data_IF_745143354680
#
_entry.id   IF_745143354680
#
_cell.length_a   1.000
_cell.length_b   1.000
_cell.length_c   1.000
_cell.angle_alpha   90.00
_cell.angle_beta   90.00
_cell.angle_gamma   90.00
#
_symmetry.space_group_name_H-M   'P 1'
#
loop_
_entity.id
_entity.type
_entity.pdbx_description
1 polymer ?
#
# COMPACT_ATOMS: atom_id res chain seq x y z
N UNK A 1 24.49 -6.09 8.75
CA UNK A 1 25.01 -6.24 7.51
C UNK A 1 23.76 -5.40 6.79
N UNK A 2 24.03 -4.20 6.11
CA UNK A 2 22.83 -3.56 5.98
C UNK A 2 22.16 -3.85 4.58
N UNK A 3 21.41 -3.81 4.56
CA UNK A 3 20.85 -4.32 3.72
C UNK A 3 20.68 -3.06 2.25
N UNK A 4 20.87 -4.00 1.10
CA UNK A 4 21.43 -2.50 0.21
C UNK A 4 20.01 -2.19 -0.60
N UNK A 5 19.93 -0.70 -0.52
CA UNK A 5 18.92 -0.08 -0.65
C UNK A 5 17.85 -0.51 -2.23
N UNK A 6 18.38 -1.17 -3.03
CA UNK A 6 18.01 -1.94 -4.20
C UNK A 6 16.87 -3.01 -3.53
N UNK A 7 17.18 -3.55 -2.80
CA UNK A 7 16.92 -4.88 -2.28
C UNK A 7 15.81 -4.46 -0.99
N UNK A 8 15.79 -3.57 -0.53
CA UNK A 8 14.50 -2.75 0.08
C UNK A 8 13.67 -2.89 -0.19
N UNK A 9 14.26 -1.58 -1.61
CA UNK A 9 12.85 -1.11 -2.60
C UNK A 9 12.18 -2.56 -3.17
N UNK A 10 12.92 -3.31 -3.73
CA UNK A 10 12.11 -4.28 -4.20
C UNK A 10 11.74 -5.51 -3.55
N UNK A 11 11.65 -5.59 -2.32
CA UNK A 11 11.15 -5.87 -0.81
C UNK A 11 9.69 -5.18 -1.16
N UNK A 12 9.80 -3.55 -0.89
CA UNK A 12 8.83 -3.23 -0.85
C UNK A 12 7.62 -3.25 -1.76
N UNK A 13 8.10 -2.95 -3.01
CA UNK A 13 7.01 -3.98 -4.25
C UNK A 13 6.66 -4.97 -4.27
N UNK A 14 7.47 -5.94 -3.87
CA UNK A 14 6.76 -7.37 -3.67
C UNK A 14 5.45 -7.51 -2.51
N UNK A 15 5.98 -6.94 -1.14
CA UNK A 15 5.16 -6.95 0.01
C UNK A 15 4.48 -5.68 -0.14
N UNK A 16 4.10 -4.77 -1.55
CA UNK A 16 2.56 -4.00 -1.42
C UNK A 16 1.68 -5.05 -1.95
N UNK A 17 0.51 -4.86 -1.30
CA UNK A 17 -1.12 -5.62 -1.70
C UNK A 17 -0.98 -6.96 -1.31
N UNK A 18 0.20 -7.49 -0.78
CA UNK A 18 0.25 -8.90 -1.06
C UNK A 18 -0.67 -9.49 0.24
N UNK A 19 -1.57 -10.46 0.02
CA UNK A 19 -2.00 -10.68 1.17
C UNK A 19 -0.65 -11.58 2.11
N UNK A 20 -0.83 -11.39 3.71
CA UNK A 20 -0.49 -12.44 4.72
C UNK A 20 -1.35 -14.20 4.52
N UNK A 21 -0.71 -15.01 4.29
CA UNK A 21 -1.34 -16.66 4.63
C UNK A 21 -0.96 -16.63 5.65
N UNK A 22 0.41 -16.96 5.98
CA UNK A 22 1.07 -17.11 7.32
C UNK A 22 1.90 -16.89 8.10
N UNK A 23 2.58 -17.06 8.95
CA UNK A 23 3.44 -16.93 9.93
C UNK A 23 4.04 -17.73 11.25
N UNK A 24 5.20 -18.00 11.00
CA UNK A 24 6.39 -19.07 11.73
C UNK A 24 7.23 -17.92 12.09
N UNK A 25 6.97 -18.38 13.51
CA UNK A 25 8.19 -17.42 14.23
C UNK A 25 8.82 -18.57 15.17
N UNK A 26 10.09 -18.51 15.16
CA UNK A 26 11.36 -19.45 16.13
C UNK A 26 12.13 -18.29 16.74
N UNK A 27 11.66 -18.29 17.89
CA UNK A 27 12.80 -17.54 18.74
C UNK A 27 13.53 -17.99 18.99
N UNK A 28 14.12 -19.16 19.13
CA UNK A 28 15.20 -20.09 19.36
C UNK A 28 16.24 -19.57 18.32
N UNK A 29 15.60 -19.92 17.00
CA UNK A 29 16.36 -19.48 15.62
C UNK A 29 16.47 -18.32 15.46
N UNK A 30 15.75 -17.23 16.20
CA UNK A 30 16.29 -15.69 15.42
C UNK A 30 15.39 -15.67 14.43
N UNK A 31 14.40 -16.47 13.93
CA UNK A 31 13.72 -16.34 12.78
C UNK A 31 12.24 -16.27 12.78
N UNK A 32 12.13 -14.94 11.83
CA UNK A 32 10.19 -14.92 11.35
C UNK A 32 10.29 -15.13 10.01
N UNK A 33 9.59 -15.91 9.19
CA UNK A 33 8.97 -16.23 7.98
C UNK A 33 7.62 -15.64 7.99
N UNK A 34 7.51 -15.15 7.29
CA UNK A 34 6.10 -14.85 6.40
C UNK A 34 5.68 -15.05 5.43
N UNK A 35 4.52 -15.73 5.08
CA UNK A 35 4.11 -16.03 3.71
C UNK A 35 2.80 -15.95 3.33
N UNK A 36 3.08 -14.88 2.38
CA UNK A 36 2.72 -13.69 1.24
C UNK A 36 1.87 -14.43 -0.11
N UNK A 37 0.73 -14.08 -0.53
CA UNK A 37 0.19 -13.76 -1.65
C UNK A 37 0.63 -12.72 -2.29
N UNK A 38 2.05 -12.94 -3.55
CA UNK A 38 2.13 -11.39 -3.72
C UNK A 38 1.17 -10.84 -4.88
N UNK A 39 0.94 -9.76 -4.91
CA UNK A 39 0.14 -8.95 -6.03
C UNK A 39 0.59 -8.29 -7.31
N UNK A 40 2.15 -8.01 -6.47
CA UNK A 40 3.20 -7.14 -7.53
C UNK A 40 3.50 -8.19 -8.80
N UNK A 41 3.78 -7.66 -10.19
CA UNK A 41 4.53 -7.59 -11.21
C UNK A 41 5.64 -7.74 -11.27
N UNK A 42 6.67 -8.95 -10.79
CA UNK A 42 8.19 -8.35 -11.61
C UNK A 42 8.49 -7.87 -12.92
N UNK A 43 9.56 -7.61 -13.09
CA UNK A 43 9.78 -6.87 -14.30
C UNK A 43 10.59 -7.86 -15.49
N UNK A 44 10.39 -9.57 -15.00
CA UNK A 44 10.90 -10.62 -15.27
C UNK A 44 10.09 -12.05 -14.70
N UNK A 45 9.25 -12.56 -15.76
CA UNK A 45 8.60 -13.76 -15.23
C UNK A 45 7.49 -13.59 -14.56
N UNK A 46 7.16 -14.84 -14.12
CA UNK A 46 5.54 -14.75 -13.89
C UNK A 46 5.25 -14.55 -12.26
N UNK A 47 4.22 -13.71 -11.43
CA UNK A 47 4.16 -13.00 -9.79
C UNK A 47 4.18 -14.47 -9.93
N UNK A 48 4.70 -14.68 -8.74
CA UNK A 48 4.90 -16.26 -7.76
C UNK A 48 3.37 -15.64 -6.98
N UNK A 49 2.47 -17.13 -7.02
CA UNK A 49 1.79 -17.10 -6.21
C UNK A 49 1.50 -17.55 -5.22
N UNK A 50 3.04 -17.64 -4.40
CA UNK A 50 3.20 -17.79 -2.93
C UNK A 50 4.56 -17.39 -2.89
N UNK A 51 4.99 -16.47 -1.69
CA UNK A 51 5.90 -16.04 -1.25
C UNK A 51 6.29 -16.56 0.10
N UNK A 52 7.85 -16.27 0.62
CA UNK A 52 8.24 -16.91 1.85
C UNK A 52 9.36 -16.07 1.84
N UNK A 53 8.58 -14.75 2.77
CA UNK A 53 9.97 -14.18 3.69
C UNK A 53 10.45 -13.72 4.76
N UNK A 54 11.85 -14.26 4.94
CA UNK A 54 12.36 -14.95 5.85
C UNK A 54 13.40 -13.64 6.56
N UNK A 55 12.95 -13.29 7.64
CA UNK A 55 13.60 -11.91 8.32
C UNK A 55 14.53 -12.99 9.59
N UNK A 56 15.81 -12.22 9.29
CA UNK A 56 16.58 -12.78 10.57
C UNK A 56 18.18 -12.02 10.06
N UNK A 57 18.87 -12.08 11.72
CA UNK A 57 18.14 -11.83 12.76
C UNK A 57 17.22 -11.88 13.25
N UNK A 58 15.77 -11.87 13.99
CA UNK A 58 14.96 -11.35 14.52
C UNK A 58 15.69 -11.01 16.20
N UNK A 59 15.35 -9.76 16.62
CA UNK A 59 15.48 -9.15 17.58
C UNK A 59 14.92 -8.67 18.63
N UNK A 60 13.01 -8.59 18.09
CA UNK A 60 12.40 -8.32 18.67
C UNK A 60 10.86 -8.73 17.90
N UNK A 61 9.77 -8.64 18.06
CA UNK A 61 8.35 -8.53 18.15
C UNK A 61 7.31 -8.28 18.98
N UNK A 62 6.99 -7.05 18.10
CA UNK A 62 5.67 -6.66 19.08
C UNK A 62 4.53 -6.44 18.27
N UNK A 63 3.33 -6.86 18.95
CA UNK A 63 2.18 -6.69 18.32
C UNK A 63 0.93 -6.35 19.18
N UNK A 64 0.77 -4.75 18.58
CA UNK A 64 -0.77 -4.22 18.97
C UNK A 64 -1.69 -4.52 18.54
N UNK A 65 -3.01 -4.63 19.12
CA UNK A 65 -4.42 -4.71 18.96
C UNK A 65 -4.73 -2.72 18.60
N UNK A 66 -5.39 -2.73 17.64
CA UNK A 66 -6.11 -1.02 17.43
C UNK A 66 -7.82 -1.09 16.81
N UNK A 67 -8.04 -0.15 17.23
CA UNK A 67 -9.27 -0.26 16.13
C UNK A 67 -8.98 0.19 15.17
N UNK A 68 -9.59 0.50 13.65
CA UNK A 68 -10.20 1.14 12.50
C UNK A 68 -9.36 2.42 12.47
N UNK A 69 -9.83 2.98 13.66
CA UNK A 69 -9.15 4.76 13.62
C UNK A 69 -7.73 4.67 14.41
N UNK A 70 -7.08 3.40 14.67
CA UNK A 70 -5.49 3.54 14.58
C UNK A 70 -5.55 3.75 16.89
N UNK A 71 -6.42 3.68 17.19
CA UNK A 71 -6.76 4.10 18.73
C UNK A 71 -6.71 2.38 19.53
N UNK A 72 -6.63 2.11 21.06
CA UNK A 72 -6.93 0.71 21.88
C UNK A 72 -7.64 0.69 21.88
N UNK A 73 -8.80 -0.66 21.55
CA UNK A 73 -10.15 -0.96 21.13
C UNK A 73 -10.55 -0.82 22.46
N UNK A 74 -11.62 -1.57 22.44
CA UNK A 74 -12.27 -1.87 24.33
C UNK A 74 -11.53 -2.98 24.85
N UNK A 75 -11.46 -3.21 26.47
CA UNK A 75 -10.84 -4.22 26.57
C UNK A 75 -11.43 -5.56 26.10
N UNK A 76 -10.55 -6.56 25.49
CA UNK A 76 -11.36 -7.88 25.17
C UNK A 76 -10.47 -8.63 24.24
N UNK A 77 -9.17 -8.39 24.26
CA UNK A 77 -8.39 -9.40 23.55
C UNK A 77 -7.10 -9.67 24.57
N UNK A 78 -6.77 -11.00 25.59
CA UNK A 78 -5.84 -11.30 26.23
C UNK A 78 -4.63 -11.19 25.47
N UNK A 79 -3.10 -11.19 26.64
CA UNK A 79 -2.07 -11.27 25.84
C UNK A 79 -1.88 -12.75 25.37
N UNK A 80 -1.19 -12.49 23.99
CA UNK A 80 -1.23 -14.21 23.41
C UNK A 80 0.41 -14.42 23.66
N UNK A 81 0.92 -15.31 23.33
CA UNK A 81 2.56 -16.13 23.70
C UNK A 81 3.05 -15.75 22.29
N UNK A 82 3.98 -15.24 22.20
CA UNK A 82 5.21 -15.75 20.65
C UNK A 82 4.53 -16.47 19.97
N UNK A 83 4.54 -18.00 20.43
CA UNK A 83 4.30 -19.34 19.67
C UNK A 83 2.95 -19.79 19.60
N UNK A 84 2.19 -18.60 19.65
CA UNK A 84 0.33 -18.90 19.75
C UNK A 84 0.05 -17.81 18.38
N UNK A 85 0.92 -16.99 18.06
CA UNK A 85 0.91 -15.75 16.90
C UNK A 85 0.35 -16.40 15.97
N UNK A 86 1.46 -17.28 14.98
CA UNK A 86 0.87 -17.80 13.89
C UNK A 86 -0.50 -18.48 13.99
N UNK A 87 -0.65 -18.85 14.90
CA UNK A 87 -2.37 -19.54 15.11
C UNK A 87 -3.17 -18.82 14.58
N UNK A 88 -2.85 -16.87 15.29
CA UNK A 88 -4.10 -16.07 15.11
C UNK A 88 -4.28 -15.23 13.70
N UNK A 89 -3.06 -15.46 12.62
CA UNK A 89 -2.94 -15.08 11.04
C UNK A 89 -3.71 -16.36 10.51
N UNK A 90 -3.89 -17.77 10.85
CA UNK A 90 -4.60 -18.81 10.39
C UNK A 90 -6.35 -18.23 10.83
N UNK A 91 -6.78 -17.52 11.79
CA UNK A 91 -8.24 -18.03 12.53
C UNK A 91 -8.67 -16.96 11.79
N UNK A 92 -8.29 -15.41 10.67
CA UNK A 92 -9.05 -14.07 10.43
C UNK A 92 -9.22 -14.46 8.87
N UNK A 93 -10.36 -14.02 8.84
CA UNK A 93 -10.80 -14.59 6.70
C UNK A 93 -11.08 -13.53 5.90
N UNK A 94 -10.74 -12.45 6.29
CA UNK A 94 -10.24 -10.94 5.73
C UNK A 94 -9.04 -10.32 5.62
N UNK A 95 -8.81 -9.65 4.18
CA UNK A 95 -7.59 -9.59 3.80
C UNK A 95 -7.10 -8.41 3.76
N UNK A 96 -7.35 -7.49 5.25
CA UNK A 96 -6.84 -6.18 4.71
C UNK A 96 -4.93 -6.10 5.29
N UNK A 97 -4.50 -6.31 4.53
CA UNK A 97 -2.32 -6.04 4.76
C UNK A 97 -2.21 -4.93 4.15
N UNK A 98 -2.23 -4.16 5.04
CA UNK A 98 -1.11 -2.99 4.96
C UNK A 98 0.21 -3.16 5.18
N UNK A 99 0.82 -3.58 4.36
CA UNK A 99 2.57 -3.19 4.71
C UNK A 99 3.29 -2.17 4.89
N UNK A 100 3.73 -1.73 5.52
CA UNK A 100 5.05 -0.64 6.13
C UNK A 100 6.41 -1.13 6.25
N UNK A 101 7.08 -1.07 5.25
CA UNK A 101 8.50 -1.08 5.69
C UNK A 101 9.41 0.30 6.22
N UNK A 102 9.56 0.03 7.14
CA UNK A 102 9.81 1.09 8.29
C UNK A 102 11.46 1.04 7.73
N UNK A 103 12.43 1.71 7.45
CA UNK A 103 14.15 1.81 7.49
C UNK A 103 14.06 2.63 8.49
N UNK A 104 14.92 2.66 9.47
CA UNK A 104 14.86 3.74 10.37
C UNK A 104 14.19 4.62 11.65
N UNK A 105 12.87 4.27 11.71
CA UNK A 105 11.99 4.66 13.24
C UNK A 105 12.44 4.07 14.50
N UNK A 106 13.78 4.57 15.12
CA UNK A 106 14.44 3.71 16.42
C UNK A 106 13.25 4.17 17.30
N UNK A 107 12.20 4.95 17.35
CA UNK A 107 11.51 5.73 18.19
C UNK A 107 9.71 5.33 17.46
N UNK A 108 9.44 4.08 17.10
CA UNK A 108 7.83 3.84 16.87
C UNK A 108 7.75 3.53 18.08
N UNK A 109 7.04 3.96 18.87
CA UNK A 109 5.77 3.67 20.01
C UNK A 109 4.47 3.46 19.05
N UNK A 110 4.28 2.16 19.65
CA UNK A 110 3.33 1.85 18.35
C UNK A 110 1.82 1.85 19.76
N UNK A 111 0.99 2.86 19.26
CA UNK A 111 -0.21 3.07 20.35
C UNK A 111 -1.16 2.23 19.95
N UNK A 112 -1.88 1.80 20.87
CA UNK A 112 -3.01 0.75 20.84
C UNK A 112 -3.10 -0.57 22.09
N UNK A 113 -3.16 -1.46 22.11
CA UNK A 113 -3.08 -2.60 23.55
C UNK A 113 -2.16 -3.22 22.80
N UNK A 114 -1.67 -3.38 23.60
CA UNK A 114 -0.14 -4.84 23.51
C UNK A 114 -0.83 -6.26 23.75
N UNK A 115 -0.66 -6.94 22.60
CA UNK A 115 -0.96 -7.96 22.43
C UNK A 115 -0.16 -9.07 22.98
N UNK A 116 1.46 -8.96 22.16
CA UNK A 116 2.58 -9.73 22.42
C UNK A 116 3.44 -8.56 22.31
N UNK A 117 4.56 -9.11 22.70
CA UNK A 117 6.24 -8.18 22.84
C UNK A 117 6.97 -9.65 23.41
N UNK A 118 7.83 -9.77 22.66
CA UNK A 118 9.01 -10.54 22.88
C UNK A 118 10.45 -10.00 22.24
N UNK A 119 11.44 -9.85 22.74
CA UNK A 119 13.09 -9.08 22.75
C UNK A 119 13.74 -10.85 22.90
N UNK A 120 14.95 -10.47 22.42
CA UNK A 120 15.91 -11.11 22.27
C UNK A 120 16.81 -10.12 23.06
N UNK A 121 17.39 -10.20 24.56
CA UNK A 121 18.41 -9.56 25.24
C UNK A 121 19.78 -9.24 25.36
N UNK A 122 19.91 -10.51 23.89
CA UNK A 122 21.09 -11.14 23.76
C UNK A 122 21.64 -9.71 22.36
N UNK A 123 20.30 -9.36 21.40
CA UNK A 123 20.43 -8.54 20.68
C UNK A 123 19.67 -7.15 20.97
N UNK A 124 20.64 -6.11 21.04
CA UNK A 124 19.41 -5.04 21.66
C UNK A 124 18.96 -3.84 20.53
N UNK A 125 19.95 -4.23 19.43
CA UNK A 125 19.40 -3.45 18.77
C UNK A 125 19.25 -4.21 16.98
N UNK A 126 18.41 -4.08 16.63
CA UNK A 126 18.65 -4.32 15.07
C UNK A 126 18.91 -3.15 13.70
N UNK A 127 18.88 -3.51 12.76
CA UNK A 127 19.35 -2.34 11.47
C UNK A 127 17.96 -1.63 11.06
N UNK A 128 17.24 -2.58 10.73
CA UNK A 128 15.92 -3.38 10.21
C UNK A 128 14.35 -3.00 11.10
N UNK A 129 13.46 -2.82 10.40
CA UNK A 129 11.86 -3.00 11.16
C UNK A 129 10.71 -3.61 9.79
N UNK A 130 10.34 -4.39 9.60
CA UNK A 130 9.09 -4.26 9.28
C UNK A 130 7.98 -4.92 9.82
N UNK A 131 6.74 -3.75 9.32
CA UNK A 131 5.44 -4.07 10.07
C UNK A 131 4.35 -4.35 9.06
N UNK A 132 3.61 -4.99 9.71
CA UNK A 132 1.98 -4.97 8.35
C UNK A 132 0.92 -4.89 9.32
N UNK A 133 -0.19 -4.30 8.51
CA UNK A 133 -1.43 -4.32 9.87
C UNK A 133 -2.73 -5.75 9.30
N UNK A 134 -3.18 -6.41 10.57
CA UNK A 134 -3.71 -7.28 9.94
C UNK A 134 -5.51 -7.54 10.66
N UNK A 135 -6.21 -6.89 9.80
CA UNK A 135 -7.48 -7.53 9.72
C UNK A 135 -8.30 -8.28 10.56
N UNK A 136 -8.66 -8.05 11.67
CA UNK A 136 -9.23 -9.07 12.62
C UNK A 136 -10.57 -8.35 13.02
N UNK A 137 -11.50 -9.38 13.14
CA UNK A 137 -12.87 -9.07 13.93
C UNK A 137 -13.34 -9.99 15.37
N UNK A 138 -14.01 -9.07 16.31
CA UNK A 138 -14.28 -9.76 17.16
C UNK A 138 -15.68 -10.65 17.51
N UNK A 139 -15.65 -11.55 18.24
CA UNK A 139 -17.04 -12.69 18.61
C UNK A 139 -18.10 -11.89 18.18
N UNK A 140 -18.31 -10.86 18.72
CA UNK A 140 -19.15 -9.69 17.91
C UNK A 140 -19.31 -8.81 17.21
N UNK A 141 -18.48 -9.57 16.19
CA UNK A 141 -18.56 -8.45 14.67
C UNK A 141 -17.86 -7.57 14.55
N UNK A 142 -17.39 -6.53 15.83
CA UNK A 142 -16.56 -5.08 15.73
C UNK A 142 -15.05 -5.69 15.46
N UNK A 143 -14.77 -4.81 14.10
CA UNK A 143 -13.71 -4.57 13.22
C UNK A 143 -12.46 -3.98 14.06
N UNK A 144 -11.19 -4.59 14.23
CA UNK A 144 -9.92 -4.09 14.55
C UNK A 144 -8.81 -4.18 13.87
N UNK A 145 -7.58 -3.96 14.08
CA UNK A 145 -6.04 -4.20 13.30
C UNK A 145 -4.96 -4.57 14.11
N UNK A 146 -4.68 -5.76 13.81
CA UNK A 146 -3.41 -6.21 14.59
C UNK A 146 -2.96 -5.58 13.93
N UNK A 147 -1.56 -4.53 14.55
CA UNK A 147 -0.24 -4.32 14.39
C UNK A 147 1.03 -5.39 14.18
N UNK A 148 1.51 -6.11 13.61
CA UNK A 148 2.83 -6.12 13.78
C UNK A 148 4.15 -5.73 13.18
N UNK A 149 5.08 -5.79 14.17
CA UNK A 149 6.36 -5.26 14.55
C UNK A 149 7.52 -6.28 14.37
N UNK A 150 8.69 -6.16 13.51
CA UNK A 150 9.89 -6.65 13.57
C UNK A 150 10.65 -6.12 13.41
N UNK A 151 11.93 -6.61 13.97
CA UNK A 151 13.34 -5.87 14.61
C UNK A 151 14.16 -6.74 13.52
N UNK A 152 15.23 -6.63 12.88
CA UNK A 152 15.88 -7.73 12.20
C UNK A 152 16.81 -7.47 11.27
N UNK A 153 18.01 -7.95 10.67
CA UNK A 153 18.86 -7.46 9.87
C UNK A 153 18.77 -7.36 8.32
N UNK A 154 18.92 -8.87 8.41
CA UNK A 154 18.47 -9.27 6.70
C UNK A 154 17.53 -9.77 6.34
N UNK A 155 16.80 -9.69 4.87
CA UNK A 155 15.51 -10.13 4.78
C UNK A 155 15.35 -11.31 3.07
N UNK A 156 15.41 -12.30 3.51
CA UNK A 156 15.25 -12.92 1.76
C UNK A 156 13.97 -13.41 1.37
N UNK A 157 13.55 -13.62 0.33
CA UNK A 157 12.60 -13.64 -0.42
C UNK A 157 12.40 -15.10 -1.07
N UNK A 158 11.73 -15.99 -0.90
CA UNK A 158 11.76 -17.54 -1.69
C UNK A 158 10.68 -18.34 -2.22
N UNK A 159 10.73 -18.92 -3.32
CA UNK A 159 9.21 -19.79 -3.43
C UNK A 159 8.99 -20.61 -2.68
N UNK A 160 7.92 -21.49 -2.14
CA UNK A 160 7.75 -22.32 -1.28
C UNK A 160 8.47 -23.66 -1.77
N UNK A 161 9.29 -24.24 -2.73
CA UNK A 161 10.37 -24.90 -2.99
C UNK A 161 11.93 -24.85 -2.05
N UNK A 162 11.76 -23.44 -2.18
CA UNK A 162 13.25 -22.41 -1.05
C UNK A 162 14.38 -22.12 -2.45
N UNK A 163 13.42 -21.98 -3.45
CA UNK A 163 13.89 -20.98 -4.66
C UNK A 163 14.25 -19.53 -4.22
N UNK A 164 14.88 -18.82 -4.70
CA UNK A 164 15.35 -17.70 -4.10
C UNK A 164 14.48 -16.79 -5.39
N UNK A 165 13.66 -15.95 -4.89
CA UNK A 165 13.42 -15.03 -5.51
C UNK A 165 13.95 -13.58 -5.85
N UNK A 166 14.35 -13.41 -6.85
CA UNK A 166 14.94 -12.14 -7.21
C UNK A 166 14.23 -10.39 -6.84
N UNK A 167 14.24 -10.44 -5.58
CA UNK A 167 13.36 -9.36 -5.22
C UNK A 167 13.67 -7.95 -5.67
N UNK A 168 14.78 -7.65 -6.48
CA UNK A 168 15.60 -7.20 -7.09
C UNK A 168 14.64 -6.71 -8.80
N UNK A 169 14.49 -7.58 -8.96
CA UNK A 169 13.44 -7.64 -10.34
C UNK A 169 12.04 -6.87 -9.88
N UNK A 170 11.49 -6.75 -9.04
CA UNK A 170 10.12 -6.08 -8.48
C UNK A 170 10.57 -4.26 -8.49
N UNK A 171 9.72 -3.84 -9.40
CA UNK A 171 9.44 -2.35 -9.47
C UNK A 171 8.58 -1.97 -10.07
N UNK A 172 8.35 -0.50 -9.77
CA UNK A 172 7.26 0.11 -10.54
C UNK A 172 6.78 -0.22 -12.10
N UNK A 173 7.59 -0.35 -12.79
CA UNK A 173 7.80 -0.58 -14.12
C UNK A 173 7.16 -2.20 -14.73
N UNK A 174 6.92 -2.93 -13.32
CA UNK A 174 6.23 -4.22 -13.57
C UNK A 174 4.88 -3.47 -14.00
N UNK A 175 3.80 -4.79 -14.88
CA UNK A 175 2.46 -4.29 -15.73
C UNK A 175 1.42 -3.87 -14.92
N UNK A 176 1.59 -3.71 -13.39
CA UNK A 176 0.29 -3.02 -12.57
C UNK A 176 0.63 -2.46 -11.92
N UNK A 177 1.79 -1.47 -11.72
CA UNK A 177 2.22 -0.36 -11.24
C UNK A 177 1.78 0.56 -12.17
N UNK A 178 1.36 1.88 -11.43
CA UNK A 178 1.67 3.47 -11.74
C UNK A 178 2.28 3.72 -10.61
N UNK A 179 3.79 4.34 -10.08
CA UNK A 179 4.34 5.42 -9.46
C UNK A 179 4.45 6.65 -10.29
N UNK A 180 3.64 7.65 -9.74
CA UNK A 180 4.11 9.11 -10.42
C UNK A 180 5.47 9.35 -9.28
N UNK A 181 6.67 9.43 -10.07
CA UNK A 181 7.64 10.53 -9.59
C UNK A 181 7.70 11.74 -10.31
N UNK A 182 8.21 12.97 -8.71
CA UNK A 182 8.27 14.30 -9.43
C UNK A 182 9.92 14.28 -9.51
N UNK A 183 10.29 13.86 -11.14
CA UNK A 183 12.04 13.85 -11.08
C UNK A 183 12.93 13.04 -10.75
N UNK A 184 13.58 13.42 -10.97
CA UNK A 184 14.87 12.15 -11.26
C UNK A 184 15.74 11.81 -9.97
N UNK A 185 15.42 12.11 -8.99
CA UNK A 185 15.54 11.90 -7.27
C UNK A 185 15.21 12.31 -6.35
N UNK A 186 13.49 12.00 -6.51
CA UNK A 186 12.62 11.89 -5.11
C UNK A 186 11.65 11.37 -4.86
N UNK A 187 11.24 11.17 -3.56
CA UNK A 187 11.04 10.02 -2.92
C UNK A 187 9.58 9.18 -3.92
N UNK A 188 9.88 7.89 -4.41
CA UNK A 188 8.59 7.14 -4.46
C UNK A 188 7.64 7.06 -3.72
N UNK A 189 6.09 8.14 -4.24
CA UNK A 189 5.12 8.64 -3.16
C UNK A 189 3.89 7.21 -3.77
N UNK A 190 4.09 6.35 -2.62
CA UNK A 190 2.66 5.11 -2.46
C UNK A 190 1.32 5.68 -2.92
N UNK A 191 0.74 4.98 -3.90
CA UNK A 191 -0.35 5.19 -3.80
C UNK A 191 -1.87 4.60 -3.00
N UNK A 192 -2.27 5.59 -2.03
CA UNK A 192 -3.64 4.89 -1.36
C UNK A 192 -4.67 3.71 -1.86
N UNK A 193 -4.89 2.94 -1.40
CA UNK A 193 -5.97 2.15 -2.22
C UNK A 193 -7.33 2.30 -3.03
N UNK A 194 -7.61 1.94 -3.55
CA UNK A 194 -8.83 2.75 -4.39
C UNK A 194 -10.09 2.35 -3.89
N UNK A 195 -11.01 3.63 -3.62
CA UNK A 195 -12.18 3.52 -2.61
C UNK A 195 -13.28 2.80 -3.55
N UNK A 196 -14.53 2.91 -3.27
CA UNK A 196 -15.51 2.96 -3.87
C UNK A 196 -16.44 4.16 -4.64
N UNK A 197 -16.94 4.12 -5.52
CA UNK A 197 -17.44 5.47 -6.37
C UNK A 197 -18.23 6.10 -5.09
N UNK A 198 -19.81 5.30 -4.75
CA UNK A 198 -20.34 6.09 -4.05
C UNK A 198 -19.08 6.75 -2.97
N UNK A 199 -18.63 6.60 -2.45
CA UNK A 199 -17.74 7.00 -0.72
C UNK A 199 -17.04 8.31 -1.20
N UNK A 200 -16.99 8.99 -2.93
CA UNK A 200 -16.75 9.88 -3.21
C UNK A 200 -18.27 10.80 -3.38
N UNK A 201 -18.64 10.33 -3.64
CA UNK A 201 -19.96 11.38 -3.69
C UNK A 201 -20.19 12.98 -3.56
N UNK A 202 -20.34 13.84 -4.13
CA UNK A 202 -20.29 15.33 -3.46
C UNK A 202 -19.09 15.67 -3.13
N UNK A 203 -17.77 14.99 -2.71
CA UNK A 203 -16.40 14.92 -2.50
C UNK A 203 -15.80 15.51 -3.93
N UNK A 204 -14.83 16.38 -3.34
CA UNK A 204 -13.58 16.94 -4.68
C UNK A 204 -12.75 16.07 -5.12
N UNK A 205 -12.96 15.54 -6.33
CA UNK A 205 -12.11 15.03 -7.11
C UNK A 205 -10.98 15.50 -8.17
N UNK A 206 -9.74 15.10 -7.60
CA UNK A 206 -8.86 15.36 -8.75
C UNK A 206 -9.03 14.17 -9.87
N UNK A 207 -8.30 14.60 -11.38
CA UNK A 207 -8.35 14.13 -12.56
C UNK A 207 -6.49 14.13 -12.76
N UNK A 208 -5.90 13.86 -12.41
CA UNK A 208 -4.57 13.61 -12.51
C UNK A 208 -3.87 13.33 -14.12
N UNK A 209 -2.54 13.87 -14.58
CA UNK A 209 -3.07 13.30 -16.01
C UNK A 209 -1.14 13.18 -15.95
N UNK A 210 -1.21 11.88 -16.59
CA UNK A 210 0.38 11.62 -16.08
C UNK A 210 0.78 10.97 -17.64
N UNK A 211 1.79 11.19 -17.60
CA UNK A 211 2.87 10.97 -19.33
C UNK A 211 3.45 9.46 -18.52
N UNK A 212 2.74 8.22 -19.25
CA UNK A 212 2.82 6.67 -19.09
C UNK A 212 4.44 6.27 -19.16
N UNK A 213 5.11 7.25 -20.18
CA UNK A 213 6.71 6.76 -20.89
C UNK A 213 7.72 7.27 -19.77
N UNK A 214 7.13 8.78 -19.59
CA UNK A 214 7.79 9.36 -18.38
C UNK A 214 7.94 8.92 -16.76
N UNK A 215 6.59 8.78 -16.53
CA UNK A 215 5.97 8.41 -15.00
C UNK A 215 6.14 9.85 -14.52
N UNK A 216 5.94 11.06 -15.23
CA UNK A 216 5.56 12.53 -15.02
C UNK A 216 4.24 13.08 -14.46
N UNK A 217 3.87 13.64 -13.55
CA UNK A 217 2.59 14.89 -13.54
C UNK A 217 2.66 15.38 -15.06
N UNK A 218 2.20 15.57 -15.89
CA UNK A 218 2.08 16.63 -16.77
C UNK A 218 0.54 17.79 -16.59
N UNK A 219 -0.45 17.45 -15.97
CA UNK A 219 -1.31 17.98 -15.73
C UNK A 219 -2.28 17.78 -14.60
N UNK A 220 -3.55 18.14 -13.82
CA UNK A 220 -4.30 18.24 -13.33
C UNK A 220 -5.78 19.07 -13.54
N UNK A 221 -6.64 18.61 -13.08
CA UNK A 221 -8.11 19.25 -12.65
C UNK A 221 -8.48 18.42 -12.04
N UNK A 222 -9.36 19.89 -11.42
CA UNK A 222 -10.34 19.39 -10.10
C UNK A 222 -11.76 19.49 -10.23
N UNK A 223 -12.83 18.42 -10.09
CA UNK A 223 -14.18 18.73 -9.95
C UNK A 223 -15.03 18.10 -9.18
N UNK A 224 -16.60 18.00 -9.20
CA UNK A 224 -17.20 17.69 -8.01
C UNK A 224 -17.28 16.43 -8.94
N UNK A 225 -17.36 15.10 -7.89
CA UNK A 225 -18.00 14.44 -7.84
C UNK A 225 -19.45 13.28 -7.47
N UNK A 226 -19.92 13.19 -8.80
CA UNK A 226 -21.79 12.86 -8.31
C UNK A 226 -21.96 11.70 -8.76
N UNK A 227 -22.16 10.53 -7.84
CA UNK A 227 -22.24 9.45 -8.06
C UNK A 227 -24.47 9.25 -8.02
N UNK A 228 -24.79 8.33 -9.31
CA UNK A 228 -26.13 8.48 -9.35
C UNK A 228 -26.89 6.84 -9.01
N UNK A 229 -25.56 6.50 -8.72
CA UNK A 229 -26.17 5.03 -7.71
C UNK A 229 -25.81 4.07 -9.06
N UNK A 230 -25.43 4.23 -10.30
CA UNK A 230 -24.92 3.72 -11.35
C UNK A 230 -23.47 4.03 -11.76
N UNK A 231 -23.48 4.88 -11.97
CA UNK A 231 -22.26 5.99 -13.00
C UNK A 231 -21.66 7.12 -12.25
N UNK A 232 -20.61 7.20 -12.09
CA UNK A 232 -19.96 8.59 -11.46
C UNK A 232 -19.40 9.41 -12.32
N UNK A 233 -19.90 10.58 -12.21
CA UNK A 233 -20.40 11.95 -12.78
C UNK A 233 -19.12 13.22 -12.48
N UNK A 234 -18.62 13.72 -13.14
CA UNK A 234 -17.43 14.89 -12.77
C UNK A 234 -17.60 15.80 -13.49
N UNK A 235 -17.89 16.99 -12.39
CA UNK A 235 -18.07 18.41 -13.05
C UNK A 235 -17.60 19.42 -12.46
N UNK A 236 -17.33 20.02 -13.26
CA UNK A 236 -16.58 21.37 -13.12
C UNK A 236 -17.36 22.23 -12.67
N UNK A 237 -16.57 23.34 -12.43
CA UNK A 237 -16.63 25.17 -11.89
C UNK A 237 -17.37 25.52 -12.83
N UNK A 238 -17.30 25.52 -14.57
CA UNK A 238 -18.00 26.44 -15.52
C UNK A 238 -18.96 25.45 -15.72
N UNK A 239 -19.79 24.44 -15.55
CA UNK A 239 -20.46 23.69 -15.86
C UNK A 239 -20.64 22.62 -16.35
N UNK A 240 -19.06 22.36 -17.14
CA UNK A 240 -19.30 20.82 -17.32
C UNK A 240 -19.58 19.66 -16.94
N UNK A 241 -20.01 18.70 -17.14
CA UNK A 241 -20.34 17.25 -16.26
C UNK A 241 -20.28 15.83 -17.36
N UNK A 242 -18.88 15.74 -16.84
CA UNK A 242 -18.91 14.40 -17.73
C UNK A 242 -18.81 12.76 -16.85
N UNK A 243 -19.00 12.00 -17.76
CA UNK A 243 -19.70 10.54 -17.35
C UNK A 243 -17.80 10.42 -17.03
N UNK A 244 -17.06 9.95 -15.68
CA UNK A 244 -15.95 8.86 -15.69
C UNK A 244 -16.37 7.32 -15.73
N UNK A 245 -15.23 7.15 -16.66
CA UNK A 245 -15.58 5.71 -17.44
C UNK A 245 -15.24 4.35 -16.26
N UNK A 246 -15.93 3.09 -16.39
CA UNK A 246 -16.05 2.23 -15.69
C UNK A 246 -14.38 2.02 -14.58
N UNK A 247 -13.12 1.23 -15.65
CA UNK A 247 -12.03 1.38 -15.62
C UNK A 247 -11.27 2.81 -14.75
N UNK A 248 -11.81 4.28 -14.72
CA UNK A 248 -11.25 5.08 -13.82
C UNK A 248 -12.19 5.06 -12.08
N UNK A 249 -13.41 4.57 -12.58
CA UNK A 249 -13.90 4.45 -11.71
C UNK A 249 -13.59 3.35 -10.73
N UNK A 250 -12.63 2.59 -11.11
CA UNK A 250 -11.99 1.52 -9.99
C UNK A 250 -10.78 2.18 -9.53
N UNK A 251 -10.26 3.40 -10.02
CA UNK A 251 -8.93 3.12 -9.56
C UNK A 251 -9.45 4.94 -8.40
N UNK A 252 -10.06 5.00 -8.69
CA UNK A 252 -10.33 6.42 -7.31
C UNK A 252 -9.49 5.93 -6.00
N UNK A 253 -9.16 7.05 -5.50
CA UNK A 253 -7.92 7.22 -4.44
C UNK A 253 -8.07 8.35 -3.42
N UNK A 254 -7.91 8.36 -2.22
CA UNK A 254 -8.15 9.50 -1.27
C UNK A 254 -6.96 10.22 -1.54
N UNK A 255 -6.78 11.29 -1.19
CA UNK A 255 -5.56 12.57 -1.93
C UNK A 255 -4.27 11.84 -0.73
N UNK A 256 -3.04 11.75 -1.75
CA UNK A 256 -1.94 12.02 -0.98
C UNK A 256 -1.44 13.78 -0.72
N UNK A 257 -1.28 13.64 0.90
CA UNK A 257 -0.50 15.29 1.16
C UNK A 257 0.84 15.59 0.58
N UNK A 258 1.65 14.54 0.17
CA UNK A 258 2.73 14.86 -0.35
C UNK A 258 3.09 14.89 -1.88
N UNK A 259 1.72 14.72 -2.58
CA UNK A 259 1.53 14.88 -4.07
C UNK A 259 1.86 16.64 -4.49
N UNK A 260 2.65 16.57 -5.36
CA UNK A 260 3.59 17.90 -5.98
C UNK A 260 3.82 17.36 -7.83
N UNK A 261 3.28 18.77 -8.56
CA UNK A 261 3.86 18.55 -9.56
C UNK A 261 5.46 19.88 -9.51
N UNK A 262 6.36 19.60 -10.22
CA UNK A 262 7.20 20.83 -10.19
C UNK A 262 7.48 21.29 -8.78
N UNK A 263 7.59 20.73 -7.55
CA UNK A 263 7.29 21.68 -6.85
C UNK A 263 6.38 21.92 -6.16
N UNK A 264 5.47 22.15 -6.94
CA UNK A 264 3.78 22.62 -6.75
C UNK A 264 2.72 21.94 -5.87
N UNK A 265 2.69 21.72 -4.75
CA UNK A 265 1.83 21.10 -4.29
C UNK A 265 0.25 20.69 -4.69
N UNK A 266 -0.07 20.16 -5.29
CA UNK A 266 -1.65 19.41 -5.64
C UNK A 266 -2.71 18.82 -4.55
N UNK A 267 -3.16 20.63 -4.31
CA UNK A 267 -4.07 20.61 -3.41
C UNK A 267 -5.54 20.72 -4.19
N UNK A 268 -6.72 21.22 -3.27
CA UNK A 268 -7.94 21.45 -3.52
C UNK A 268 -8.77 19.74 -4.33
N UNK A 269 -8.35 19.23 -3.65
CA UNK A 269 -8.92 17.86 -3.67
C UNK A 269 -9.00 17.01 -2.31
N UNK A 270 -10.20 16.29 -2.36
CA UNK A 270 -10.32 14.91 -1.46
C UNK A 270 -9.51 13.60 -2.10
N UNK A 271 -10.06 13.72 -3.14
CA UNK A 271 -9.77 11.84 -3.71
C UNK A 271 -9.30 12.31 -5.33
N UNK A 272 -8.48 11.26 -5.92
CA UNK A 272 -8.05 11.49 -7.43
C UNK A 272 -8.26 10.34 -7.78
N UNK A 273 -7.63 10.48 -9.40
CA UNK A 273 -7.55 9.51 -10.29
C UNK A 273 -6.67 9.44 -11.19
N UNK A 274 -6.19 8.62 -11.44
CA UNK A 274 -4.96 9.01 -12.71
C UNK A 274 -5.17 8.63 -13.90
N UNK A 275 -5.07 9.23 -15.00
CA UNK A 275 -5.22 9.25 -16.35
C UNK A 275 -4.38 9.51 -16.95
N UNK A 276 -3.95 8.25 -17.82
CA UNK A 276 -2.80 8.16 -18.57
C UNK A 276 -2.86 8.65 -20.08
N UNK A 277 -1.97 9.81 -20.17
CA UNK A 277 -1.64 10.74 -21.43
C UNK A 277 -0.58 10.70 -22.26
N UNK A 278 -0.31 10.16 -23.66
CA UNK A 278 0.69 10.51 -24.74
C UNK A 278 1.38 11.42 -24.75
N UNK A 279 2.34 11.63 -24.57
CA UNK A 279 3.72 12.81 -24.31
C UNK A 279 3.28 13.81 -25.69
N UNK A 280 2.88 13.91 -26.75
CA UNK A 280 2.54 14.99 -27.34
C UNK A 280 2.02 16.01 -27.08
N UNK A 281 1.64 16.37 -26.10
CA UNK A 281 0.12 17.85 -26.16
C UNK A 281 0.42 17.90 -24.93
N UNK A 282 1.13 19.47 -24.72
CA UNK A 282 0.73 20.77 -23.99
C UNK A 282 0.00 21.17 -24.06
N UNK A 283 -1.80 20.24 -23.39
CA UNK A 283 -2.90 20.86 -23.12
C UNK A 283 -3.05 21.21 -21.96
N UNK A 284 -4.15 22.59 -22.23
CA UNK A 284 -4.93 22.67 -21.10
C UNK A 284 -5.45 21.47 -20.16
N UNK A 285 -5.56 21.53 -19.36
CA UNK A 285 -6.27 20.59 -18.37
C UNK A 285 -7.80 20.42 -18.71
N UNK A 286 -8.56 21.40 -19.29
CA UNK A 286 -9.69 21.18 -19.58
C UNK A 286 -10.23 20.60 -20.83
N UNK A 287 -9.13 20.73 -22.00
CA UNK A 287 -8.96 20.23 -22.92
C UNK A 287 -8.35 18.91 -22.89
N UNK A 288 -7.53 18.07 -21.84
CA UNK A 288 -7.14 16.99 -21.69
C UNK A 288 -8.45 15.93 -20.81
N UNK A 289 -9.52 16.86 -20.20
CA UNK A 289 -10.47 16.21 -19.62
C UNK A 289 -11.40 15.84 -20.66
N UNK A 290 -11.58 16.78 -21.28
CA UNK A 290 -12.95 16.82 -22.43
C UNK A 290 -12.47 15.36 -23.57
N UNK A 291 -10.86 15.67 -23.99
CA UNK A 291 -10.60 14.77 -24.75
C UNK A 291 -10.56 12.84 -24.40
N UNK A 292 -10.21 12.84 -22.84
CA UNK A 292 -10.47 11.11 -22.40
C UNK A 292 -11.52 11.20 -21.76
N UNK A 293 -12.76 11.83 -21.69
CA UNK A 293 -14.19 12.07 -20.86
C UNK A 293 -15.19 11.53 -22.09
N UNK A 294 -14.84 12.43 -23.28
CA UNK A 294 -16.02 12.68 -24.51
C UNK A 294 -15.41 11.32 -25.17
N UNK A 295 -14.50 10.29 -25.01
CA UNK A 295 -14.07 9.40 -25.60
C UNK A 295 -14.45 7.97 -25.30
N UNK A 296 -14.91 8.08 -24.02
CA UNK A 296 -15.73 6.91 -23.95
C UNK A 296 -17.60 7.15 -24.07
N UNK A 297 -17.81 7.75 -24.27
CA UNK A 297 -19.33 8.15 -25.46
C UNK A 297 -19.44 7.41 -26.63
N UNK A 298 -18.58 6.95 -27.37
CA UNK A 298 -18.60 6.42 -28.64
C UNK A 298 -18.40 4.81 -28.37
N UNK A 299 -18.73 3.87 -27.45
CA UNK A 299 -18.89 3.02 -27.23
C UNK A 299 -19.91 2.56 -26.95
#
# INVERSE_FOLDING_TARGET
MTLAQKHIEGLNFLLHGAQVLDLVLDPAKRLAVVTIAPTTTPRAGPIPTRASISLLPVSSVVVVLKDLEGHAPVPGMDRVRIDELGSLVSQFTQPLAGWDFIDNQRNFTPGGQLVCEWFDPAMPASEHTLSFFYGVRSAEGASALLLFLFSFDNAFASHPNGQAIPVESFAASGTGWKAIGSGATEPVTILPDAVPPRQVDGELLGLIFVDAAQDVIVSYAVGKANWDGRRLRWSTSDGGTYDIPGGLTHQIRPRIPSMNRDGTPLEDFSYFALVGVTPDVSRDPGELVRLQLERSRSV
#
